data_IF_109200153652
#
_entry.id   IF_109200153652
#
_cell.length_a   1.000
_cell.length_b   1.000
_cell.length_c   1.000
_cell.angle_alpha   90.00
_cell.angle_beta   90.00
_cell.angle_gamma   90.00
#
_symmetry.space_group_name_H-M   'P 1'
#
loop_
_entity.id
_entity.type
_entity.pdbx_description
1 polymer ?
#
# COMPACT_ATOMS: atom_id res chain seq x y z
N UNK A 1 11.33 -17.63 16.02
CA UNK A 1 10.44 -17.14 16.17
C UNK A 1 9.14 -17.84 16.55
N UNK A 2 8.29 -17.10 17.65
CA UNK A 2 7.62 -17.87 18.12
C UNK A 2 7.64 -19.24 19.20
N UNK A 3 8.92 -19.28 19.89
CA UNK A 3 9.56 -20.30 20.56
C UNK A 3 9.79 -22.09 19.63
N UNK A 4 9.86 -21.67 18.61
CA UNK A 4 10.15 -22.82 17.90
C UNK A 4 11.61 -22.97 17.38
N UNK A 5 12.22 -24.30 16.99
CA UNK A 5 13.41 -24.85 16.23
C UNK A 5 13.53 -23.64 15.10
N UNK A 6 14.63 -23.39 14.67
CA UNK A 6 15.36 -22.37 13.85
C UNK A 6 14.87 -23.01 12.05
N UNK A 7 13.84 -21.63 12.02
CA UNK A 7 13.40 -22.27 10.08
C UNK A 7 14.37 -21.64 9.27
N UNK A 8 14.54 -22.77 8.27
CA UNK A 8 15.21 -22.17 6.84
C UNK A 8 14.78 -21.25 6.43
N UNK A 9 15.11 -20.37 5.46
CA UNK A 9 14.85 -19.37 4.62
C UNK A 9 15.54 -18.70 3.18
N UNK A 10 14.70 -18.61 2.57
CA UNK A 10 15.72 -17.75 1.46
C UNK A 10 15.92 -16.30 1.54
N UNK A 11 17.50 -15.78 1.10
CA UNK A 11 17.72 -14.41 1.73
C UNK A 11 18.49 -14.13 0.40
N UNK A 12 17.59 -12.74 0.02
CA UNK A 12 17.83 -12.38 -1.36
C UNK A 12 17.92 -10.52 -0.99
N UNK A 13 18.52 -9.78 -1.86
CA UNK A 13 17.61 -8.17 -2.12
C UNK A 13 17.27 -8.12 -3.17
N UNK A 14 16.00 -7.26 -2.96
CA UNK A 14 14.90 -6.96 -4.34
C UNK A 14 15.11 -6.22 -5.35
N UNK A 15 14.44 -6.43 -6.44
CA UNK A 15 15.01 -5.84 -7.70
C UNK A 15 14.22 -4.08 -7.36
N UNK A 16 15.27 -3.14 -8.41
CA UNK A 16 14.59 -1.98 -8.56
C UNK A 16 14.11 -1.58 -9.69
N UNK A 17 12.92 -0.65 -9.34
CA UNK A 17 12.22 -0.34 -10.43
C UNK A 17 10.74 0.46 -9.76
N UNK A 18 9.63 1.00 -10.54
CA UNK A 18 8.35 1.74 -10.26
C UNK A 18 8.16 -0.03 -9.90
N UNK A 19 6.89 0.52 -8.53
CA UNK A 19 6.24 -0.61 -8.26
C UNK A 19 4.84 -0.18 -7.36
N UNK A 20 4.16 -0.54 -7.00
CA UNK A 20 2.97 -0.42 -5.93
C UNK A 20 3.17 -1.20 -4.99
N UNK A 21 2.65 -0.67 -3.87
CA UNK A 21 2.36 -1.32 -2.24
C UNK A 21 0.69 -1.61 -2.14
N UNK A 22 0.00 -2.17 -1.91
CA UNK A 22 -1.36 -1.94 -1.53
C UNK A 22 -1.72 -3.10 -1.07
N UNK A 23 -2.73 -2.11 -0.18
CA UNK A 23 -3.32 -3.13 1.30
C UNK A 23 -5.17 -2.97 1.25
N UNK A 24 -5.63 -4.15 0.77
CA UNK A 24 -6.66 -3.79 1.10
C UNK A 24 -7.38 -3.94 2.85
N UNK A 25 -8.08 -3.65 3.11
CA UNK A 25 -8.28 -3.36 5.22
C UNK A 25 -10.28 -3.34 4.83
N UNK A 26 -10.53 -3.39 6.36
CA UNK A 26 -11.77 -3.44 6.41
C UNK A 26 -12.24 -2.09 7.20
N UNK A 27 -13.34 -1.54 7.40
CA UNK A 27 -13.13 -0.27 7.98
C UNK A 27 -14.58 -0.61 9.06
N UNK A 28 -14.65 -2.19 8.57
CA UNK A 28 -15.81 -2.14 9.93
C UNK A 28 -17.53 -2.51 9.58
N UNK A 29 -17.50 -1.49 8.12
CA UNK A 29 -19.51 -1.42 7.61
C UNK A 29 -18.41 -1.67 6.20
N UNK A 30 -17.70 -1.77 5.47
CA UNK A 30 -17.02 -1.48 3.95
C UNK A 30 -15.48 -1.49 4.13
N UNK A 31 -15.15 -1.88 2.88
CA UNK A 31 -13.69 -2.04 2.81
C UNK A 31 -13.41 -0.80 2.12
N UNK A 32 -11.71 -0.77 1.67
CA UNK A 32 -10.85 0.45 1.17
C UNK A 32 -10.15 -0.35 0.56
N UNK A 33 -9.44 -0.22 -0.34
CA UNK A 33 -7.92 -0.63 -1.24
C UNK A 33 -7.19 0.59 -1.59
N UNK A 34 -5.88 0.53 -0.60
CA UNK A 34 -5.33 1.65 -0.62
C UNK A 34 -3.79 1.59 -1.74
N UNK A 35 -3.53 2.00 -2.33
CA UNK A 35 -2.24 1.70 -3.14
C UNK A 35 -1.37 2.89 -2.79
N UNK A 36 -0.17 2.59 -3.24
CA UNK A 36 1.13 4.09 -2.73
C UNK A 36 1.76 3.20 -4.10
N UNK A 37 2.14 4.13 -4.84
CA UNK A 37 2.80 3.98 -5.70
C UNK A 37 4.43 3.92 -5.48
N UNK A 38 5.02 3.88 -5.48
CA UNK A 38 6.83 3.77 -5.48
C UNK A 38 8.33 3.30 -6.20
N UNK A 39 8.94 3.66 -5.95
CA UNK A 39 10.32 2.95 -6.33
C UNK A 39 11.58 2.51 -5.59
N UNK A 40 11.36 1.45 -5.84
CA UNK A 40 12.34 0.45 -5.22
C UNK A 40 13.55 0.50 -5.56
N UNK A 41 14.60 0.44 -5.20
CA UNK A 41 15.76 1.13 -4.95
C UNK A 41 17.09 -0.03 -4.24
N UNK A 42 17.79 -0.19 -5.22
CA UNK A 42 19.24 -1.31 -4.76
C UNK A 42 19.81 -0.68 -3.43
N UNK A 43 20.12 -1.57 -2.19
CA UNK A 43 20.89 -0.94 -1.50
C UNK A 43 22.46 -0.78 -1.83
N UNK A 44 22.62 0.55 -1.10
CA UNK A 44 24.10 1.06 -0.95
C UNK A 44 25.00 0.08 -0.47
N UNK A 45 24.53 -0.30 0.44
CA UNK A 45 25.58 -0.73 1.71
C UNK A 45 24.99 -2.26 1.86
N UNK A 46 26.24 -3.40 2.20
CA UNK A 46 25.49 -5.05 2.44
C UNK A 46 25.36 -4.62 3.48
N UNK A 47 24.08 -5.50 3.41
CA UNK A 47 23.10 -5.73 5.00
C UNK A 47 23.64 -7.04 5.37
N UNK A 48 25.14 -7.47 5.77
CA UNK A 48 25.52 -9.08 6.40
C UNK A 48 25.05 -9.54 7.77
N UNK A 49 24.05 -8.74 8.31
CA UNK A 49 23.85 -9.37 9.34
C UNK A 49 22.21 -9.55 9.31
N UNK A 50 21.53 -8.73 8.70
CA UNK A 50 20.57 -9.43 7.85
C UNK A 50 19.91 -10.62 7.61
N UNK A 51 18.98 -11.51 8.60
CA UNK A 51 18.70 -12.94 8.22
C UNK A 51 17.88 -12.93 6.74
N UNK A 52 17.06 -11.91 6.73
CA UNK A 52 15.75 -11.93 5.71
C UNK A 52 15.92 -11.87 4.52
N UNK A 53 15.26 -11.96 3.92
CA UNK A 53 15.03 -11.05 1.95
C UNK A 53 14.49 -9.91 2.40
N UNK A 54 14.88 -8.87 1.94
CA UNK A 54 14.90 -7.59 1.72
C UNK A 54 14.67 -6.64 0.65
N UNK A 55 13.68 -5.59 0.09
CA UNK A 55 13.48 -4.81 -0.40
C UNK A 55 13.79 -3.50 0.00
N UNK A 56 14.26 -2.39 -0.79
CA UNK A 56 14.13 -0.75 -0.15
C UNK A 56 13.41 -0.16 -1.44
N UNK A 57 12.69 0.78 -0.95
CA UNK A 57 12.01 1.66 -1.93
C UNK A 57 11.70 3.27 -1.41
N UNK A 58 11.57 4.25 -2.61
CA UNK A 58 11.05 5.35 -1.95
C UNK A 58 10.02 5.62 -2.48
N UNK A 59 8.85 5.55 -1.37
CA UNK A 59 7.59 6.08 -1.53
C UNK A 59 7.20 7.57 -2.21
N UNK A 60 6.35 7.35 -3.43
CA UNK A 60 5.77 8.87 -3.85
C UNK A 60 4.83 9.61 -2.84
N UNK A 61 4.50 10.95 -2.88
CA UNK A 61 5.48 11.94 -3.64
C UNK A 61 6.53 11.91 -2.63
N UNK A 62 6.35 11.51 -1.45
CA UNK A 62 7.81 11.54 -0.32
C UNK A 62 7.58 10.64 0.67
N UNK A 63 8.50 10.12 1.66
CA UNK A 63 8.29 8.95 3.12
C UNK A 63 7.18 9.68 3.67
N UNK A 64 7.51 11.35 4.42
CA UNK A 64 6.14 12.14 4.80
C UNK A 64 5.23 12.35 4.42
N UNK A 65 4.69 12.42 3.35
CA UNK A 65 3.67 12.38 2.59
C UNK A 65 2.59 11.12 2.47
N UNK A 66 3.83 10.30 1.92
CA UNK A 66 2.70 9.33 1.64
C UNK A 66 2.97 8.10 3.04
N UNK A 67 3.39 8.20 3.91
CA UNK A 67 2.85 7.34 5.14
C UNK A 67 2.21 8.79 6.25
N UNK A 68 1.93 9.76 5.59
CA UNK A 68 1.05 10.42 6.10
C UNK A 68 -0.61 10.22 5.74
N UNK A 69 -0.68 10.33 4.14
CA UNK A 69 -1.37 9.86 3.81
C UNK A 69 -2.25 8.47 4.16
N UNK A 70 -1.24 7.21 3.95
CA UNK A 70 -1.45 5.73 4.63
C UNK A 70 -2.18 5.63 5.75
N UNK A 71 -1.65 6.61 6.48
CA UNK A 71 -1.65 6.57 8.31
C UNK A 71 -3.27 6.81 8.27
N UNK A 72 -3.18 8.34 7.33
CA UNK A 72 -5.06 8.81 7.45
C UNK A 72 -5.85 7.87 6.39
N UNK A 73 -5.64 7.11 5.49
CA UNK A 73 -6.35 6.37 5.15
C UNK A 73 -6.79 5.02 5.92
N UNK A 74 -6.03 4.61 6.66
CA UNK A 74 -6.14 3.67 7.51
C UNK A 74 -5.03 2.24 7.14
N UNK A 75 -4.16 2.68 5.95
CA UNK A 75 -3.42 1.59 5.54
C UNK A 75 -2.88 0.40 6.64
N UNK A 76 -2.95 -1.15 6.41
CA UNK A 76 -2.39 -1.84 7.06
C UNK A 76 -0.64 -1.85 6.88
N UNK A 77 -0.01 -2.74 7.96
CA UNK A 77 1.77 -2.34 7.59
C UNK A 77 1.78 -3.86 7.34
N UNK A 78 1.14 -5.13 6.32
CA UNK A 78 1.14 -5.57 5.46
C UNK A 78 0.57 -5.69 4.32
N UNK A 79 1.31 -5.29 3.20
CA UNK A 79 0.72 -4.99 2.15
C UNK A 79 1.24 -6.28 0.59
N UNK A 80 0.86 -6.16 -0.16
CA UNK A 80 1.09 -6.46 -1.36
C UNK A 80 2.04 -6.26 -1.95
N UNK A 81 2.88 -6.30 -2.38
CA UNK A 81 4.25 -5.17 -3.34
C UNK A 81 4.36 -6.10 -4.70
N UNK A 82 4.29 -4.89 -5.68
CA UNK A 82 4.13 -5.90 -7.08
C UNK A 82 4.88 -4.95 -8.26
N UNK A 83 5.99 -5.39 -8.86
CA UNK A 83 6.80 -4.47 -9.97
C UNK A 83 5.85 -4.37 -11.27
N UNK A 84 4.92 -5.44 -11.40
CA UNK A 84 4.23 -5.98 -12.36
C UNK A 84 2.54 -5.31 -12.48
N UNK A 85 1.85 -5.33 -11.17
CA UNK A 85 0.74 -4.55 -11.22
C UNK A 85 0.14 -3.24 -11.28
N UNK A 86 -0.05 -3.08 -12.15
CA UNK A 86 -0.51 -1.09 -12.35
C UNK A 86 -1.72 -0.67 -11.22
N UNK A 87 -1.64 0.78 -11.07
CA UNK A 87 -2.25 1.44 -10.13
C UNK A 87 -3.60 1.32 -10.90
N UNK A 88 -4.05 1.44 -12.52
CA UNK A 88 -4.87 1.45 -12.97
C UNK A 88 -6.02 -0.16 -13.01
N UNK A 89 -4.88 -0.99 -13.09
CA UNK A 89 -5.34 -2.75 -12.74
C UNK A 89 -6.33 -2.58 -11.49
N UNK A 90 -5.51 -1.46 -10.20
CA UNK A 90 -6.14 -2.57 -9.19
C UNK A 90 -7.20 -1.21 -8.89
N UNK A 91 -7.35 -0.08 -9.49
CA UNK A 91 -8.55 0.82 -9.41
C UNK A 91 -9.50 -0.18 -10.43
N UNK A 92 -9.27 -0.16 -11.45
CA UNK A 92 -9.91 -1.68 -12.32
C UNK A 92 -10.85 -2.09 -11.58
N UNK A 93 -9.84 -3.26 -10.53
CA UNK A 93 -10.22 -4.38 -9.82
C UNK A 93 -10.99 -3.77 -8.77
N UNK A 94 -11.30 -2.89 -8.54
CA UNK A 94 -12.44 -2.16 -6.92
C UNK A 94 -13.68 -1.76 -7.87
N UNK A 95 -13.26 -1.25 -8.65
CA UNK A 95 -14.40 -0.76 -9.83
C UNK A 95 -15.31 -2.31 -9.56
N UNK A 96 -14.48 -3.14 -10.35
CA UNK A 96 -15.51 -4.33 -10.67
C UNK A 96 -16.41 -5.16 -9.35
N UNK A 97 -15.37 -5.16 -8.25
CA UNK A 97 -15.88 -5.60 -6.83
C UNK A 97 -16.32 -4.05 -5.96
N UNK A 98 -16.69 -3.32 -6.65
CA UNK A 98 -17.33 -2.14 -6.03
C UNK A 98 -16.82 -2.08 -4.35
N UNK A 99 -15.71 -1.56 -4.77
CA UNK A 99 -15.09 -0.79 -3.61
C UNK A 99 -14.10 0.44 -3.26
N UNK A 100 -14.21 0.99 -2.61
CA UNK A 100 -13.38 2.29 -2.72
C UNK A 100 -11.78 1.97 -2.56
N UNK A 101 -11.12 2.50 -4.05
CA UNK A 101 -9.74 2.49 -4.08
C UNK A 101 -9.42 4.12 -3.96
N UNK A 102 -8.18 4.26 -3.29
CA UNK A 102 -7.28 5.16 -2.79
C UNK A 102 -6.01 5.35 -3.30
N UNK A 103 -5.59 6.52 -4.24
CA UNK A 103 -4.14 6.21 -4.81
C UNK A 103 -3.16 6.86 -3.96
N UNK A 104 -1.66 6.71 -3.73
CA UNK A 104 -1.34 7.78 -2.96
C UNK A 104 0.18 7.77 -3.78
N UNK A 105 0.39 8.59 -4.94
CA UNK A 105 1.11 8.56 -5.83
C UNK A 105 2.32 10.63 -5.66
N UNK A 106 2.80 10.42 -6.98
CA UNK A 106 3.50 11.74 -7.30
C UNK A 106 2.62 13.22 -6.90
N UNK A 107 1.35 13.21 -7.41
CA UNK A 107 0.33 14.15 -7.56
C UNK A 107 -0.67 13.96 -5.95
N UNK A 108 -0.47 13.43 -4.89
CA UNK A 108 -0.75 13.48 -3.81
C UNK A 108 -0.41 14.62 -3.27
N UNK A 109 -1.57 15.34 -3.08
CA UNK A 109 -1.58 16.52 -1.75
C UNK A 109 -2.31 15.67 -0.53
N UNK A 110 -1.55 16.33 0.44
CA UNK A 110 -2.30 15.03 1.77
C UNK A 110 -3.55 16.13 1.86
N UNK A 111 -3.79 17.41 2.00
CA UNK A 111 -5.08 18.31 2.28
C UNK A 111 -6.27 18.14 0.98
N UNK A 112 -5.53 17.82 0.23
CA UNK A 112 -6.85 17.26 -0.96
C UNK A 112 -7.47 16.05 -0.65
N UNK A 113 -6.43 14.73 -0.81
CA UNK A 113 -6.32 13.44 -0.13
C UNK A 113 -7.26 13.26 1.01
N UNK A 114 -7.09 13.95 2.50
CA UNK A 114 -8.07 14.56 3.31
C UNK A 114 -9.59 14.45 3.17
N UNK A 115 -9.75 15.43 2.07
CA UNK A 115 -10.76 15.50 1.94
C UNK A 115 -11.76 14.41 0.99
N UNK A 116 -10.60 14.04 0.01
CA UNK A 116 -10.86 13.06 -0.82
C UNK A 116 -11.70 11.57 -0.02
N UNK A 117 -11.06 11.32 0.95
CA UNK A 117 -11.67 10.34 1.83
C UNK A 117 -12.75 10.65 2.50
N UNK A 118 -13.06 11.77 2.83
CA UNK A 118 -14.55 12.71 3.99
C UNK A 118 -15.65 12.57 3.02
N UNK A 119 -15.26 12.72 1.66
CA UNK A 119 -16.25 12.63 0.39
C UNK A 119 -16.98 11.41 -0.13
N UNK A 120 -15.46 10.56 0.10
CA UNK A 120 -15.95 8.87 -0.59
C UNK A 120 -16.74 8.57 0.79
N UNK A 121 -16.38 8.45 1.70
CA UNK A 121 -16.60 7.95 3.04
C UNK A 121 -18.65 8.30 3.13
N UNK A 122 -19.16 9.71 2.62
CA UNK A 122 -20.58 9.71 2.08
C UNK A 122 -21.04 8.74 0.99
N UNK A 123 -20.31 8.59 -0.54
CA UNK A 123 -20.69 7.76 -1.12
C UNK A 123 -21.04 6.47 -0.94
N UNK A 124 -19.50 5.74 -0.55
CA UNK A 124 -19.04 4.23 -0.36
C UNK A 124 -19.92 4.11 0.76
N UNK A 125 -20.08 4.41 1.77
CA UNK A 125 -20.51 4.65 3.44
C UNK A 125 -22.11 3.99 3.19
N UNK A 126 -22.87 4.81 2.30
CA UNK A 126 -24.40 4.10 2.11
C UNK A 126 -24.47 3.30 1.21
N UNK A 127 -24.01 2.66 0.36
CA UNK A 127 -23.95 1.84 -0.92
C UNK A 127 -24.51 0.70 0.27
N UNK A 128 -23.90 -0.17 1.14
CA UNK A 128 -24.11 -1.26 2.11
C UNK A 128 -25.52 -1.02 2.73
N UNK A 129 -26.20 0.40 3.22
CA UNK A 129 -26.86 0.51 3.58
C UNK A 129 -28.48 0.61 3.09
N UNK A 130 -28.93 -0.01 1.78
CA UNK A 130 -29.62 0.54 0.79
C UNK A 130 -29.97 -1.08 -0.12
N UNK A 131 -29.69 -2.20 0.61
CA UNK A 131 -30.51 -2.95 0.22
C UNK A 131 -30.90 -3.87 1.45
#
# INVERSE_FOLDING_TARGET
>A
IGGKEDPARLVFDGGEGAAVNASLIDLGHRFRLIVNEVDAVKPKHNMSKLPVARILWQPRPSLRDSAEAWILAGGAHHTCFSFAVTTEQLQDFAEIIGVECVVINEHTSVASFKNELRWNEVFWGRKQGLL
#
